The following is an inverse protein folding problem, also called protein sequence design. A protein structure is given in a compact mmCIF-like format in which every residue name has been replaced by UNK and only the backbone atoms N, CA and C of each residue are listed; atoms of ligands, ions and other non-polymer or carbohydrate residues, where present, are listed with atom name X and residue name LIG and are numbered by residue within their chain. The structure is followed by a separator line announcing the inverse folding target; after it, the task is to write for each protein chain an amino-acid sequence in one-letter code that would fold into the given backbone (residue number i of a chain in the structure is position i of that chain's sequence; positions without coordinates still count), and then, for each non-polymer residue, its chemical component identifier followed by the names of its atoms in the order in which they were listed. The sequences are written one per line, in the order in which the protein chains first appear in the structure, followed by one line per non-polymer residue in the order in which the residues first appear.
data_IF_978416689474
#
_entry.id   IF_978416689474
#
_cell.length_a   1.000
_cell.length_b   1.000
_cell.length_c   1.000
_cell.angle_alpha   90.00
_cell.angle_beta   90.00
_cell.angle_gamma   90.00
#
_symmetry.space_group_name_H-M   'P 1'
#
loop_
_entity.id
_entity.type
_entity.pdbx_description
1 polymer ?
#
# COMPACT_ATOMS: atom_id res chain seq x y z
N UNK A 1 12.49 -12.26 17.43
CA UNK A 1 13.50 -12.26 17.19
C UNK A 1 12.59 -12.50 15.13
N UNK A 2 11.91 -13.15 15.25
CA UNK A 2 10.76 -13.32 13.33
C UNK A 2 10.32 -12.13 12.96
N UNK A 3 10.38 -11.26 14.04
CA UNK A 3 9.45 -10.08 13.37
C UNK A 3 10.59 -8.57 13.13
N UNK A 4 12.19 -9.09 13.58
CA UNK A 4 12.65 -7.88 13.16
C UNK A 4 13.46 -8.38 12.23
N UNK A 5 13.77 -10.04 11.51
CA UNK A 5 14.07 -10.56 9.97
C UNK A 5 12.71 -9.94 8.99
N UNK A 6 11.47 -10.27 9.60
CA UNK A 6 10.34 -9.67 8.36
C UNK A 6 10.68 -8.47 8.35
N UNK A 7 10.71 -7.60 9.29
CA UNK A 7 11.31 -6.10 8.66
C UNK A 7 11.94 -5.74 8.26
N UNK A 8 13.26 -6.37 8.07
CA UNK A 8 14.38 -6.59 7.22
C UNK A 8 14.46 -6.61 5.87
N UNK A 9 13.47 -7.69 5.47
CA UNK A 9 13.37 -8.24 4.59
C UNK A 9 12.32 -7.57 3.73
N UNK A 10 11.35 -6.89 4.42
CA UNK A 10 10.03 -6.20 3.97
C UNK A 10 10.56 -4.67 3.43
N UNK A 11 11.47 -3.94 4.44
CA UNK A 11 11.69 -2.72 4.04
C UNK A 11 13.19 -2.99 2.69
N UNK A 12 13.94 -4.15 2.44
CA UNK A 12 14.57 -4.46 1.58
C UNK A 12 13.54 -4.81 0.09
N UNK A 13 12.55 -5.35 0.52
CA UNK A 13 12.03 -5.72 -0.91
C UNK A 13 11.15 -4.31 -1.32
N UNK A 14 10.50 -3.73 -0.39
CA UNK A 14 9.82 -2.36 -0.54
C UNK A 14 10.88 -1.56 -1.43
N UNK A 15 12.17 -1.29 -0.97
CA UNK A 15 12.92 -0.30 -1.66
C UNK A 15 13.78 -1.11 -3.62
N UNK A 16 13.63 -1.85 -3.75
CA UNK A 16 13.65 -2.98 -4.74
C UNK A 16 12.45 -1.86 -6.01
N UNK A 17 10.94 -2.48 -5.00
CA UNK A 17 9.86 -2.01 -5.61
C UNK A 17 9.86 -0.24 -5.69
N UNK A 18 10.32 0.65 -4.85
CA UNK A 18 9.96 1.52 -4.96
C UNK A 18 11.12 2.15 -6.39
N UNK A 19 12.29 1.55 -6.50
CA UNK A 19 13.27 1.29 -7.41
C UNK A 19 12.64 1.25 -9.09
N UNK A 20 11.90 0.05 -9.07
CA UNK A 20 11.04 -0.35 -10.69
C UNK A 20 9.73 1.18 -10.54
N UNK A 21 9.03 1.34 -9.66
CA UNK A 21 8.40 1.87 -9.83
C UNK A 21 8.77 3.77 -10.61
N UNK A 22 9.83 4.29 -9.65
CA UNK A 22 10.85 4.90 -10.33
C UNK A 22 11.24 4.94 -11.57
N UNK A 23 11.47 4.37 -12.08
CA UNK A 23 12.84 3.60 -13.19
C UNK A 23 11.38 3.29 -14.72
N UNK A 24 9.85 4.03 -13.66
CA UNK A 24 8.74 3.60 -14.82
C UNK A 24 8.57 2.02 -15.30
N UNK A 25 9.41 1.02 -14.37
CA UNK A 25 8.66 -0.52 -15.23
C UNK A 25 7.52 -0.79 -14.59
N UNK A 26 6.45 -0.20 -14.66
CA UNK A 26 5.53 -0.77 -14.05
C UNK A 26 5.05 -2.28 -14.16
N UNK A 27 5.33 -2.57 -15.49
CA UNK A 27 4.61 -4.39 -15.23
C UNK A 27 5.88 -5.12 -14.65
N UNK A 28 6.99 -4.88 -14.51
CA UNK A 28 8.02 -5.76 -13.59
C UNK A 28 7.37 -5.44 -11.88
N UNK A 29 6.89 -4.10 -11.63
CA UNK A 29 6.47 -3.75 -10.82
C UNK A 29 5.39 -4.68 -10.17
N UNK A 30 4.74 -4.71 -10.82
CA UNK A 30 3.33 -5.51 -10.83
C UNK A 30 3.50 -6.87 -10.57
N UNK A 31 4.47 -7.76 -11.61
CA UNK A 31 4.82 -8.81 -11.41
C UNK A 31 5.55 -9.24 -9.58
N UNK A 32 6.24 -8.60 -9.40
CA UNK A 32 6.78 -8.57 -7.79
C UNK A 32 5.93 -8.64 -6.84
N UNK A 33 5.12 -7.77 -6.85
CA UNK A 33 3.92 -7.32 -5.95
C UNK A 33 2.90 -8.43 -5.81
N UNK A 34 2.30 -8.87 -6.72
CA UNK A 34 1.77 -9.85 -7.37
C UNK A 34 2.58 -11.51 -6.59
N UNK A 35 3.07 -11.51 -7.25
CA UNK A 35 4.26 -12.42 -6.68
C UNK A 35 4.05 -12.89 -5.22
N UNK A 36 4.72 -11.36 -4.42
CA UNK A 36 4.86 -11.45 -3.23
C UNK A 36 3.01 -12.41 -2.54
N UNK A 37 2.11 -11.90 -2.86
CA UNK A 37 0.86 -12.15 -2.65
C UNK A 37 0.25 -13.18 -3.01
N UNK A 38 0.56 -13.89 -3.90
CA UNK A 38 0.10 -15.11 -4.53
C UNK A 38 0.95 -16.62 -3.73
N UNK A 39 2.05 -16.48 -3.47
CA UNK A 39 3.17 -17.02 -3.03
C UNK A 39 2.33 -17.05 -1.38
N UNK A 40 2.08 -16.08 -0.97
CA UNK A 40 1.81 -15.82 0.82
C UNK A 40 0.14 -16.80 0.58
N UNK A 41 -0.79 -16.00 -0.42
CA UNK A 41 -1.85 -17.05 -0.31
C UNK A 41 -1.83 -18.76 -1.05
N UNK A 42 -0.77 -18.97 -1.56
CA UNK A 42 -0.60 -20.26 -1.86
C UNK A 42 -0.38 -21.35 -0.65
N UNK A 43 0.56 -20.55 0.25
CA UNK A 43 0.93 -20.96 1.40
C UNK A 43 0.13 -21.06 2.66
N UNK A 44 -0.57 -19.91 2.58
CA UNK A 44 -1.95 -19.72 3.57
C UNK A 44 -2.96 -20.91 3.09
N UNK A 45 -3.45 -20.91 1.44
CA UNK A 45 -4.01 -22.31 1.46
C UNK A 45 -3.71 -23.62 1.96
N UNK A 46 -2.58 -24.11 1.90
CA UNK A 46 -1.85 -25.26 1.74
C UNK A 46 -1.59 -25.69 3.73
N UNK A 47 -1.63 -24.21 4.59
CA UNK A 47 -1.60 -24.64 6.04
C UNK A 47 -2.88 -24.51 6.11
N UNK A 48 -3.78 -24.47 5.67
CA UNK A 48 -5.38 -24.36 5.63
C UNK A 48 -6.10 -26.13 5.68
N UNK A 49 -5.36 -26.10 4.26
CA UNK A 49 -5.57 -28.02 3.99
C UNK A 49 -5.11 -28.45 4.96
N UNK A 50 -4.06 -28.07 5.13
CA UNK A 50 -3.29 -29.46 6.58
C UNK A 50 -3.48 -28.74 8.04
N UNK A 51 -4.58 -28.14 8.61
CA UNK A 51 -4.84 -27.89 9.82
C UNK A 51 -4.17 -27.07 10.39
N UNK A 52 -3.58 -26.22 10.31
CA UNK A 52 -2.23 -26.15 10.82
C UNK A 52 -2.80 -24.49 11.88
N UNK A 53 -2.87 -24.38 12.74
CA UNK A 53 -3.45 -23.26 13.53
C UNK A 53 -2.52 -22.45 14.14
N UNK A 54 -0.68 -22.69 13.92
CA UNK A 54 0.08 -22.07 14.34
C UNK A 54 0.41 -20.55 13.83
N UNK A 55 0.46 -19.65 14.63
CA UNK A 55 0.46 -18.28 13.91
C UNK A 55 1.68 -18.09 13.47
N UNK A 56 2.67 -18.72 14.19
CA UNK A 56 4.32 -18.39 13.52
C UNK A 56 4.71 -19.38 12.00
N UNK A 57 3.76 -20.24 12.02
CA UNK A 57 3.99 -20.91 10.65
C UNK A 57 3.47 -19.72 9.65
N UNK A 58 2.09 -19.10 10.03
CA UNK A 58 1.98 -17.89 9.04
C UNK A 58 2.82 -17.10 9.00
N UNK A 59 3.77 -16.80 9.81
CA UNK A 59 4.61 -15.80 9.53
C UNK A 59 5.57 -16.28 8.97
N UNK A 60 5.99 -17.18 8.92
CA UNK A 60 7.15 -17.91 8.48
C UNK A 60 6.55 -18.22 6.76
N UNK A 61 5.43 -18.16 6.34
CA UNK A 61 4.84 -18.06 4.98
C UNK A 61 4.75 -16.34 4.84
N UNK A 62 4.80 -15.48 5.37
CA UNK A 62 4.76 -14.12 4.89
C UNK A 62 6.47 -13.46 4.52
N UNK A 63 7.65 -14.10 5.06
CA UNK A 63 8.55 -13.84 5.09
C UNK A 63 8.96 -15.14 3.79
N UNK A 64 8.84 -15.85 3.38
CA UNK A 64 8.92 -16.87 2.13
C UNK A 64 8.38 -15.96 1.00
N UNK A 65 7.24 -15.88 0.98
CA UNK A 65 6.45 -14.35 -0.10
C UNK A 65 6.92 -13.37 -0.44
N UNK A 66 7.58 -12.95 0.66
CA UNK A 66 8.77 -11.39 0.75
C UNK A 66 10.32 -11.84 0.11
N UNK A 67 10.49 -12.99 0.69
CA UNK A 67 11.88 -13.38 -0.05
C UNK A 67 11.61 -13.73 -1.44
N UNK A 68 10.59 -14.68 -2.03
CA UNK A 68 10.56 -14.55 -3.17
C UNK A 68 10.54 -13.25 -3.91
N UNK A 69 9.79 -12.40 -3.99
CA UNK A 69 9.67 -11.41 -4.16
C UNK A 69 10.80 -10.80 -4.40
N UNK A 70 11.86 -10.59 -3.69
CA UNK A 70 12.76 -9.74 -3.19
C UNK A 70 13.87 -10.55 -4.53
N UNK A 71 13.96 -11.61 -4.55
CA UNK A 71 14.37 -12.52 -5.21
C UNK A 71 13.78 -12.28 -7.03
N UNK A 72 13.05 -11.89 -7.28
CA UNK A 72 12.25 -11.94 -8.39
C UNK A 72 12.79 -9.60 -8.92
N UNK A 73 12.59 -9.40 -7.86
CA UNK A 73 12.71 -7.63 -7.54
C UNK A 73 14.78 -7.50 -8.85
N UNK A 74 15.43 -8.50 -7.71
CA UNK A 74 16.99 -8.41 -7.52
C UNK A 74 17.15 -8.56 -9.23
N UNK A 75 16.69 -9.87 -9.80
CA UNK A 75 16.74 -9.93 -11.15
C UNK A 75 16.46 -9.08 -12.40
N UNK A 76 15.24 -8.03 -11.88
CA UNK A 76 14.84 -7.04 -12.94
C UNK A 76 15.28 -6.21 -12.34
N UNK A 77 16.40 -5.52 -10.94
CA UNK A 77 17.10 -4.74 -10.72
C UNK A 77 18.27 -4.79 -11.43
N UNK A 78 18.74 -6.05 -11.07
CA UNK A 78 20.50 -6.23 -11.96
C UNK A 78 21.07 -5.08 -12.60
N UNK A 79 20.37 -4.75 -13.86
CA UNK A 79 21.25 -3.74 -14.73
C UNK A 79 21.02 -2.42 -13.93
N UNK A 80 20.43 -2.51 -12.94
CA UNK A 80 19.98 -0.90 -12.64
C UNK A 80 21.13 -0.77 -10.94
N UNK A 81 21.23 -1.85 -10.45
CA UNK A 81 21.77 -2.10 -8.71
C UNK A 81 23.60 -2.10 -9.26
N UNK A 82 23.83 -2.67 -10.44
CA UNK A 82 25.03 -3.35 -10.66
C UNK A 82 25.72 -2.68 -11.61
N UNK A 83 24.95 -0.80 -11.46
CA UNK A 83 25.66 0.13 -12.43
C UNK A 83 27.16 0.35 -12.00
N UNK A 84 28.00 1.10 -12.48
CA UNK A 84 29.00 1.79 -12.15
C UNK A 84 29.06 2.76 -11.19
N UNK A 85 29.53 2.77 -9.80
CA UNK A 85 29.85 3.38 -8.58
C UNK A 85 30.33 4.97 -8.75
N UNK A 86 29.21 6.06 -9.09
CA UNK A 86 30.10 7.69 -9.06
C UNK A 86 31.25 7.61 -8.15
N UNK A 87 31.88 8.37 -8.05
CA UNK A 87 32.47 8.89 -7.00
C UNK A 87 31.99 8.74 -5.26
N UNK A 88 32.62 8.59 -4.41
CA UNK A 88 31.91 7.91 -3.01
C UNK A 88 31.51 9.40 -2.56
N UNK A 89 32.13 10.51 -2.72
CA UNK A 89 31.88 12.18 -2.15
C UNK A 89 30.75 12.43 -2.92
N UNK A 90 30.29 12.16 -4.08
CA UNK A 90 29.04 12.40 -4.65
C UNK A 90 28.21 11.60 -4.25
N UNK A 91 28.14 10.39 -4.35
CA UNK A 91 27.10 9.80 -3.59
C UNK A 91 27.02 9.71 -2.04
N UNK A 92 27.79 10.12 -0.83
CA UNK A 92 27.56 10.94 -0.38
C UNK A 92 26.55 12.33 -0.06
N UNK A 93 27.07 12.73 -1.10
CA UNK A 93 26.06 14.25 -1.00
C UNK A 93 24.60 14.03 -1.07
N UNK A 94 24.16 13.29 -2.26
CA UNK A 94 23.23 13.11 -2.82
C UNK A 94 22.37 11.93 -1.78
N UNK A 95 22.73 11.35 -0.92
CA UNK A 95 22.85 10.49 0.05
C UNK A 95 22.04 11.37 1.03
N UNK A 96 22.56 12.40 1.70
CA UNK A 96 21.86 13.42 2.71
C UNK A 96 21.05 14.22 1.78
N UNK A 97 21.32 14.32 0.64
CA UNK A 97 20.04 15.48 0.03
C UNK A 97 18.89 14.82 0.35
N UNK A 98 19.04 13.25 -0.37
CA UNK A 98 17.46 12.46 -0.18
C UNK A 98 16.90 11.76 1.44
N UNK A 99 18.09 12.01 1.69
CA UNK A 99 17.58 11.71 4.05
C UNK A 99 17.00 13.18 4.57
N UNK A 100 17.69 14.24 3.81
CA UNK A 100 16.59 15.61 4.21
C UNK A 100 15.45 15.62 4.26
N UNK A 101 15.00 15.13 2.42
CA UNK A 101 13.87 15.05 1.61
C UNK A 101 13.21 14.16 2.53
N UNK A 102 13.85 12.82 2.60
CA UNK A 102 13.22 11.77 3.27
C UNK A 102 12.28 11.71 4.45
N UNK A 103 13.53 12.43 5.29
CA UNK A 103 13.10 12.50 6.69
C UNK A 103 11.75 13.60 6.56
N UNK A 104 11.26 14.84 6.03
CA UNK A 104 10.28 15.66 6.39
C UNK A 104 9.01 14.72 5.41
N UNK A 105 9.37 14.34 4.70
CA UNK A 105 8.00 13.12 3.76
C UNK A 105 7.36 12.25 5.66
N UNK A 106 8.43 11.19 5.91
CA UNK A 106 8.34 10.64 6.83
C UNK A 106 7.67 11.12 8.33
N UNK A 107 8.03 12.63 8.48
CA UNK A 107 7.36 13.67 9.10
C UNK A 107 5.72 13.98 8.80
N UNK A 108 5.80 14.34 8.03
CA UNK A 108 4.08 14.50 7.21
C UNK A 108 3.13 12.63 7.47
N UNK A 109 3.94 11.70 6.63
CA UNK A 109 3.48 10.40 7.15
C UNK A 109 3.09 10.02 8.80
N UNK A 110 3.83 10.59 9.72
CA UNK A 110 4.05 10.04 10.94
C UNK A 110 2.75 11.17 11.10
N UNK A 111 2.66 12.58 10.94
CA UNK A 111 2.10 13.11 11.77
C UNK A 111 0.19 12.87 11.34
N UNK A 112 0.32 12.78 9.88
CA UNK A 112 -1.04 11.83 9.45
C UNK A 112 -1.64 10.37 10.23
N UNK A 113 -0.69 10.06 10.65
CA UNK A 113 -1.51 8.88 11.27
C UNK A 113 -1.22 9.19 12.54
N UNK A 114 -0.65 10.26 13.21
CA UNK A 114 -0.87 10.54 14.66
C UNK A 114 -2.18 11.10 14.44
N UNK A 115 -3.06 11.93 14.00
CA UNK A 115 -4.20 12.55 13.39
C UNK A 115 -5.29 10.94 13.48
N UNK A 116 -4.51 10.10 12.76
CA UNK A 116 -5.66 9.05 12.53
C UNK A 116 -6.00 8.21 14.44
N UNK A 117 -4.63 7.81 14.85
CA UNK A 117 -4.23 7.59 16.03
C UNK A 117 -4.88 7.66 17.13
N UNK A 118 -5.17 9.53 17.33
CA UNK A 118 -5.84 10.15 18.27
C UNK A 118 -7.22 9.93 18.24
N UNK A 119 -7.80 10.30 16.91
CA UNK A 119 -8.90 10.09 16.90
C UNK A 119 -9.63 9.03 17.44
N UNK A 120 -8.93 7.63 16.91
CA UNK A 120 -8.86 6.15 17.47
C UNK A 120 -9.18 6.01 19.07
N UNK A 121 -8.34 6.49 19.76
CA UNK A 121 -7.59 6.73 21.17
C UNK A 121 -8.81 7.40 21.68
N UNK A 122 -9.07 8.74 21.48
CA UNK A 122 -10.30 9.71 21.88
C UNK A 122 -11.86 8.83 21.66
N UNK A 123 -11.88 8.18 20.81
CA UNK A 123 -13.15 7.24 20.86
C UNK A 123 -12.96 6.04 21.16
N UNK A 124 -12.09 5.07 21.59
CA UNK A 124 -12.20 4.46 22.60
C UNK A 124 -11.78 4.39 24.48
N UNK A 125 -11.05 6.20 24.82
CA UNK A 125 -11.74 6.36 26.20
C UNK A 125 -12.41 7.46 26.33
N UNK A 126 -13.64 7.98 25.49
CA UNK A 126 -14.89 8.36 25.93
C UNK A 126 -16.18 8.06 25.33
N UNK A 127 -15.96 7.03 24.77
CA UNK A 127 -17.19 6.01 23.75
C UNK A 127 -16.92 4.25 24.50
N UNK A 128 -17.87 4.00 23.70
CA UNK A 128 -18.00 2.23 24.43
C UNK A 128 -17.38 1.75 23.16
N UNK A 129 -16.51 0.39 23.57
CA UNK A 129 -15.98 -0.36 22.92
C UNK A 129 -17.07 -1.02 21.63
N UNK A 130 -18.40 -0.74 21.73
CA UNK A 130 -19.16 -1.30 20.58
C UNK A 130 -19.39 0.32 19.71
N UNK A 131 -19.18 1.67 19.72
CA UNK A 131 -18.95 2.63 18.98
C UNK A 131 -17.28 2.97 18.51
N UNK A 132 -16.38 2.47 19.40
CA UNK A 132 -15.18 2.30 18.55
C UNK A 132 -14.91 1.22 17.45
N UNK A 133 -16.42 -0.21 17.71
CA UNK A 133 -15.57 -0.81 16.55
C UNK A 133 -16.87 -0.34 15.37
N UNK A 134 -17.79 0.13 15.75
CA UNK A 134 -18.15 0.86 14.48
C UNK A 134 -17.96 1.77 14.06
N UNK A 135 -17.02 2.93 14.09
CA UNK A 135 -16.49 3.62 13.52
C UNK A 135 -15.05 3.18 12.72
N UNK A 136 -14.26 2.08 13.24
CA UNK A 136 -13.25 1.41 12.99
C UNK A 136 -13.84 0.88 12.01
N UNK A 137 -14.86 0.16 11.65
CA UNK A 137 -15.50 -0.37 10.76
C UNK A 137 -15.45 0.48 9.24
N UNK A 138 -16.18 1.48 9.94
CA UNK A 138 -16.05 2.58 8.69
C UNK A 138 -14.80 2.98 8.14
N UNK A 139 -13.85 3.60 8.87
CA UNK A 139 -12.57 4.01 8.58
C UNK A 139 -11.87 2.27 7.76
N UNK A 140 -12.25 1.49 8.23
CA UNK A 140 -11.59 0.50 6.86
C UNK A 140 -12.07 0.19 5.69
N UNK A 141 -13.33 0.34 5.44
CA UNK A 141 -14.09 0.40 4.18
C UNK A 141 -13.99 1.62 3.58
N UNK A 142 -13.45 3.27 4.30
CA UNK A 142 -12.91 4.11 3.70
C UNK A 142 -11.29 4.27 2.98
N UNK A 143 -10.68 3.32 3.69
CA UNK A 143 -8.95 2.65 3.54
C UNK A 143 -8.99 1.82 2.27
N UNK A 144 -10.26 1.16 2.20
CA UNK A 144 -10.27 0.14 0.99
C UNK A 144 -10.34 0.93 -0.11
N UNK A 145 -11.01 1.85 -0.21
CA UNK A 145 -11.22 2.98 -1.39
C UNK A 145 -10.14 3.63 -1.14
N UNK A 146 -9.00 3.90 -0.58
CA UNK A 146 -8.09 4.54 -0.80
C UNK A 146 -6.93 4.02 -1.25
N UNK A 147 -7.06 2.52 -1.37
CA UNK A 147 -6.31 1.23 -1.82
C UNK A 147 -6.67 1.31 -3.71
N UNK A 148 -7.56 1.90 -3.94
CA UNK A 148 -7.95 2.51 -5.72
C UNK A 148 -6.82 3.68 -5.73
N UNK A 149 -7.30 4.64 -4.74
CA UNK A 149 -6.62 5.77 -5.03
C UNK A 149 -5.41 5.91 -5.20
N UNK A 150 -4.36 4.92 -4.49
CA UNK A 150 -2.98 4.68 -4.37
C UNK A 150 -3.05 3.75 -5.73
N UNK A 151 -3.42 3.12 -5.78
CA UNK A 151 -3.05 1.90 -7.25
C UNK A 151 -2.80 3.06 -8.65
N UNK A 152 -3.63 4.09 -8.37
CA UNK A 152 -3.88 4.81 -9.81
C UNK A 152 -2.60 6.35 -9.65
N UNK A 153 -2.38 6.87 -8.53
CA UNK A 153 -1.17 7.49 -7.97
C UNK A 153 0.00 6.79 -8.51
N UNK A 154 0.52 5.49 -8.34
CA UNK A 154 1.33 4.93 -8.94
C UNK A 154 2.57 4.74 -9.82
N UNK A 155 0.89 4.80 -11.02
CA UNK A 155 0.56 4.69 -12.63
C UNK A 155 0.92 5.85 -12.97
N UNK A 156 0.41 7.23 -12.54
CA UNK A 156 -0.37 8.26 -13.04
C UNK A 156 1.05 9.25 -12.45
N UNK A 157 1.58 9.59 -11.10
CA UNK A 157 3.11 10.25 -11.39
C UNK A 157 4.05 9.92 -12.11
N UNK A 158 4.95 8.68 -12.44
CA UNK A 158 5.65 8.66 -12.95
C UNK A 158 5.53 9.23 -14.69
N UNK A 159 4.09 8.92 -14.87
CA UNK A 159 3.71 9.07 -16.79
C UNK A 159 3.54 10.83 -16.64
N UNK A 160 3.08 11.50 -15.60
CA UNK A 160 2.68 13.06 -15.66
C UNK A 160 4.15 13.86 -15.83
N UNK A 161 5.29 13.00 -14.83
CA UNK A 161 6.87 13.21 -14.25
C UNK A 161 7.54 13.58 -15.77
N UNK A 162 7.19 12.74 -16.85
CA UNK A 162 8.11 12.48 -18.06
C UNK A 162 7.50 13.13 -19.32
N UNK A 163 6.06 13.63 -18.82
CA UNK A 163 5.45 14.69 -19.79
C UNK A 163 5.93 15.93 -20.19
N UNK A 164 5.41 16.42 -21.57
CA UNK A 164 5.92 17.79 -21.76
C UNK A 164 4.87 18.17 -21.07
N UNK A 165 5.66 19.64 -21.18
CA UNK A 165 4.89 20.89 -20.06
C UNK A 165 3.44 21.19 -20.73
N UNK A 166 3.66 21.43 -21.92
CA UNK A 166 2.39 21.63 -23.32
C UNK A 166 1.40 20.41 -23.22
N UNK A 167 1.79 19.52 -22.74
CA UNK A 167 0.79 18.00 -23.39
C UNK A 167 0.31 17.90 -21.27
N UNK A 168 0.17 18.75 -20.68
CA UNK A 168 0.30 18.33 -18.91
C UNK A 168 -0.60 19.18 -18.68
N UNK A 169 -1.61 19.79 -19.41
CA UNK A 169 -2.69 20.65 -19.25
C UNK A 169 -4.07 19.70 -19.80
N UNK A 170 -3.70 19.22 -21.00
CA UNK A 170 -4.68 17.94 -21.46
C UNK A 170 -5.00 16.95 -21.12
N UNK A 171 -3.73 16.34 -20.30
CA UNK A 171 -3.87 15.35 -19.77
C UNK A 171 -3.89 15.45 -18.14
N UNK A 172 -4.46 16.44 -17.47
CA UNK A 172 -4.66 16.58 -16.47
C UNK A 172 -6.37 16.70 -16.48
N UNK A 173 -6.97 17.50 -17.38
CA UNK A 173 -8.46 17.13 -17.26
C UNK A 173 -9.07 16.09 -18.05
N UNK A 174 -8.50 15.03 -18.79
CA UNK A 174 -9.13 13.80 -19.00
C UNK A 174 -8.76 12.54 -17.84
N UNK A 175 -7.82 13.01 -16.84
CA UNK A 175 -7.31 12.42 -15.35
C UNK A 175 -8.75 13.16 -14.62
N UNK A 176 -8.91 13.96 -14.61
CA UNK A 176 -9.67 14.35 -13.67
C UNK A 176 -11.03 13.97 -14.15
N UNK A 177 -11.24 14.13 -15.55
CA UNK A 177 -13.10 13.48 -16.02
C UNK A 177 -12.98 12.13 -15.69
N UNK A 178 -12.17 11.45 -16.11
CA UNK A 178 -12.25 10.18 -15.82
C UNK A 178 -11.80 9.53 -14.21
N UNK A 179 -11.58 10.35 -13.20
CA UNK A 179 -11.97 10.07 -11.58
C UNK A 179 -13.57 10.62 -11.27
N UNK A 180 -13.96 11.70 -12.00
CA UNK A 180 -15.47 11.99 -11.49
C UNK A 180 -16.10 10.72 -11.72
N UNK A 181 -15.93 10.20 -13.08
CA UNK A 181 -16.80 9.12 -13.42
C UNK A 181 -16.76 8.29 -12.40
N UNK A 182 -15.53 7.88 -12.07
CA UNK A 182 -14.97 6.40 -10.87
C UNK A 182 -15.98 6.86 -9.56
N UNK A 183 -15.79 8.14 -9.24
CA UNK A 183 -16.56 8.65 -8.12
C UNK A 183 -17.97 8.67 -8.04
N UNK A 184 -18.53 8.96 -9.38
CA UNK A 184 -19.96 9.11 -9.66
C UNK A 184 -20.30 7.36 -9.52
N UNK A 185 -19.34 6.55 -10.28
CA UNK A 185 -19.41 5.17 -10.08
C UNK A 185 -19.68 4.53 -8.71
N UNK A 186 -18.39 4.99 -7.80
CA UNK A 186 -18.11 4.37 -6.60
C UNK A 186 -20.10 4.83 -5.66
N UNK A 187 -20.48 6.29 -5.68
CA UNK A 187 -21.47 6.55 -5.12
C UNK A 187 -22.69 5.71 -5.42
N UNK A 188 -22.40 5.06 -6.52
CA UNK A 188 -23.57 4.38 -7.19
C UNK A 188 -23.50 2.63 -6.53
N UNK A 189 -22.12 2.43 -6.35
CA UNK A 189 -21.73 0.93 -5.99
C UNK A 189 -22.16 1.22 -3.91
N UNK A 190 -22.24 2.54 -3.89
CA UNK A 190 -22.59 2.49 -2.28
C UNK A 190 -23.80 1.87 -1.71
N UNK A 191 -24.80 2.09 -2.65
CA UNK A 191 -26.10 1.06 -2.28
C UNK A 191 -26.23 -0.08 -2.35
N UNK A 192 -26.18 -0.90 -3.50
CA UNK A 192 -25.25 -2.48 -3.55
C UNK A 192 -24.39 -2.76 -1.83
N UNK A 193 -23.03 -1.99 -1.80
CA UNK A 193 -22.48 -2.41 -1.40
C UNK A 193 -22.92 -2.70 0.41
N UNK A 194 -23.80 -1.48 0.54
CA UNK A 194 -24.38 -1.36 1.98
C UNK A 194 -25.01 -3.00 2.36
N UNK A 195 -25.69 -2.70 0.79
CA UNK A 195 -27.13 -4.11 1.63
C UNK A 195 -26.02 -5.24 1.73
N UNK A 196 -25.06 -5.64 0.57
CA UNK A 196 -24.01 -7.67 0.83
C UNK A 196 -23.12 -7.16 2.02
N UNK A 197 -23.11 -5.90 2.71
CA UNK A 197 -22.63 -5.59 3.91
C UNK A 197 -23.23 -5.98 5.32
N UNK A 198 -24.58 -5.28 5.31
CA UNK A 198 -25.70 -5.28 5.86
C UNK A 198 -25.62 -6.85 6.18
N UNK A 199 -26.20 -7.52 5.16
CA UNK A 199 -26.04 -9.20 4.88
C UNK A 199 -25.19 -10.34 5.62
N UNK A 200 -24.07 -9.55 5.38
CA UNK A 200 -22.17 -10.07 6.34
C UNK A 200 -22.40 -10.10 7.57
N UNK A 201 -22.89 -8.96 8.00
CA UNK A 201 -22.42 -8.21 9.24
C UNK A 201 -23.18 -7.82 9.84
N UNK A 202 -24.61 -8.54 10.52
CA UNK A 202 -25.79 -7.98 10.69
C UNK A 202 -25.94 -6.84 12.12
N UNK A 203 -24.36 -7.86 13.42
CA UNK A 203 -24.01 -7.30 14.05
C UNK A 203 -24.07 -5.34 14.04
N UNK A 204 -23.43 -4.90 12.68
CA UNK A 204 -23.00 -3.83 12.33
C UNK A 204 -23.20 -2.82 11.60
N UNK A 205 -24.78 -3.16 11.21
CA UNK A 205 -25.81 -2.78 10.31
C UNK A 205 -25.94 -1.17 10.89
N UNK A 206 -25.87 -1.11 12.04
CA UNK A 206 -26.24 0.39 12.24
C UNK A 206 -24.76 1.42 11.90
N UNK A 207 -23.58 0.53 11.80
CA UNK A 207 -22.04 1.28 11.34
C UNK A 207 -22.18 2.08 10.02
N UNK A 208 -23.21 1.11 8.68
CA UNK A 208 -23.43 1.79 7.55
C UNK A 208 -24.34 3.13 7.80
N UNK A 209 -24.61 3.37 8.88
CA UNK A 209 -25.07 5.27 8.94
C UNK A 209 -24.62 6.00 8.76
N UNK A 210 -23.13 5.76 9.23
CA UNK A 210 -21.86 6.55 9.75
C UNK A 210 -20.61 6.48 8.60
N UNK A 211 -20.77 5.71 7.40
CA UNK A 211 -20.50 5.42 5.83
C UNK A 211 -21.07 6.31 5.23
#
# INVERSE_FOLDING_TARGET
VLTCICMVIYIANNYMTYILQATNRIKPYAIVVMAEKMVFALYVGVCWVCKVKSFEVIAIGDIWGKVFAMAIALIYCKNIIFCRILSLKQTLSEMLVNLSIGSKLVLANVASMLITGIVRLAIENYWSIEVFGKISLAMSISNMLMVFVNAVSVVVFPMLKRMEEEKLGETYEKIRDFLMIVLLGTLIFYYPAKVILTMLLPAYAESMRYM
#
